data_IF_624720123243
#
_entry.id   IF_624720123243
#
_cell.length_a   1.000
_cell.length_b   1.000
_cell.length_c   1.000
_cell.angle_alpha   90.00
_cell.angle_beta   90.00
_cell.angle_gamma   90.00
#
_symmetry.space_group_name_H-M   'P 1'
#
loop_
_entity.id
_entity.type
_entity.pdbx_description
1 polymer ?
#
# COMPACT_ATOMS: atom_id res chain seq x y z
N UNK A 1 18.05 44.62 12.42
CA UNK A 1 17.68 44.98 10.83
C UNK A 1 18.63 43.64 10.04
N UNK A 2 19.79 43.09 10.47
CA UNK A 2 20.68 42.02 9.98
C UNK A 2 20.23 40.72 10.65
N UNK A 3 20.43 41.24 12.07
CA UNK A 3 19.55 39.50 13.06
C UNK A 3 18.50 39.36 12.33
N UNK A 4 17.36 39.81 12.02
CA UNK A 4 15.96 39.80 11.85
C UNK A 4 15.91 39.29 10.55
N UNK A 5 16.69 39.29 9.36
CA UNK A 5 16.79 38.41 8.44
C UNK A 5 17.95 37.27 8.18
N UNK A 6 18.54 36.85 9.43
CA UNK A 6 19.45 35.75 9.68
C UNK A 6 18.63 34.69 10.53
N UNK A 7 17.45 35.22 11.23
CA UNK A 7 16.38 34.55 11.86
C UNK A 7 15.59 34.43 11.12
N UNK A 8 15.27 34.79 10.20
CA UNK A 8 14.31 34.03 8.79
C UNK A 8 14.65 32.78 8.40
N UNK A 9 16.17 32.98 8.11
CA UNK A 9 16.90 31.66 7.09
C UNK A 9 16.90 30.96 8.04
N UNK A 10 16.76 30.62 9.26
CA UNK A 10 16.91 29.13 10.29
C UNK A 10 15.68 28.74 10.33
N UNK A 11 14.47 28.89 11.22
CA UNK A 11 13.53 28.67 11.18
C UNK A 11 12.48 28.11 9.98
N UNK A 12 13.22 26.42 9.72
CA UNK A 12 12.13 25.96 9.14
C UNK A 12 10.98 25.47 10.34
N UNK A 13 10.51 26.08 11.52
CA UNK A 13 8.98 25.75 12.13
C UNK A 13 8.53 26.27 11.37
N UNK A 14 8.24 27.51 10.75
CA UNK A 14 7.40 28.25 10.20
C UNK A 14 6.50 26.92 8.61
N UNK A 15 8.00 26.72 7.75
CA UNK A 15 7.84 25.97 6.67
C UNK A 15 7.18 24.72 7.37
N UNK A 16 7.31 24.24 8.45
CA UNK A 16 6.86 22.52 8.51
C UNK A 16 5.57 22.81 9.64
N UNK A 17 5.04 23.71 10.13
CA UNK A 17 3.59 24.31 10.51
C UNK A 17 2.99 24.48 9.45
N UNK A 18 3.35 25.11 8.44
CA UNK A 18 2.51 25.12 6.78
C UNK A 18 2.66 23.63 6.27
N UNK A 19 3.70 22.82 6.15
CA UNK A 19 3.26 21.53 5.73
C UNK A 19 2.53 20.94 6.60
N UNK A 20 2.27 21.24 7.88
CA UNK A 20 1.58 20.35 8.95
C UNK A 20 0.20 20.51 8.46
N UNK A 21 -0.19 22.08 8.82
CA UNK A 21 -1.95 22.19 8.32
C UNK A 21 -2.04 22.07 6.94
N UNK A 22 -1.07 22.20 5.60
CA UNK A 22 -1.59 21.14 4.41
C UNK A 22 -1.60 19.70 4.46
N UNK A 23 -0.54 19.12 5.57
CA UNK A 23 -1.17 17.89 5.82
C UNK A 23 -2.46 17.49 6.20
N UNK A 24 -3.13 18.38 7.07
CA UNK A 24 -4.02 18.41 7.49
C UNK A 24 -5.30 18.09 6.77
N UNK A 25 -5.52 18.49 5.66
CA UNK A 25 -6.45 18.81 4.51
C UNK A 25 -6.11 17.65 3.70
N UNK A 26 -4.88 16.53 3.79
CA UNK A 26 -4.89 15.25 3.13
C UNK A 26 -5.91 14.34 3.98
N UNK A 27 -6.48 13.58 2.95
CA UNK A 27 -7.20 12.26 3.69
C UNK A 27 -5.95 11.69 4.23
N UNK A 28 -6.38 11.21 5.14
CA UNK A 28 -5.73 9.95 5.68
C UNK A 28 -4.81 8.90 5.18
N UNK A 29 -5.73 8.52 4.16
CA UNK A 29 -5.28 7.25 3.30
C UNK A 29 -4.12 7.99 2.53
N UNK A 30 -4.37 8.57 1.83
CA UNK A 30 -3.22 9.25 0.83
C UNK A 30 -2.33 10.33 1.42
N UNK A 31 -1.89 10.41 2.56
CA UNK A 31 -1.04 10.60 3.86
C UNK A 31 -0.35 9.95 3.97
N UNK A 32 -1.00 8.24 4.30
CA UNK A 32 -0.23 7.59 4.38
C UNK A 32 0.50 6.96 3.27
N UNK A 33 -0.08 6.74 2.05
CA UNK A 33 0.68 6.61 0.69
C UNK A 33 1.90 7.57 0.33
N UNK A 34 1.49 8.73 0.78
CA UNK A 34 3.16 10.11 0.48
C UNK A 34 3.71 9.68 1.53
N UNK A 35 3.78 9.52 2.85
CA UNK A 35 4.82 8.77 3.87
C UNK A 35 5.35 7.36 3.39
N UNK A 36 4.62 6.46 2.93
CA UNK A 36 5.41 5.71 2.47
C UNK A 36 6.48 5.63 1.17
N UNK A 37 5.85 6.14 0.06
CA UNK A 37 6.68 6.64 -0.98
C UNK A 37 7.71 7.26 -0.36
N UNK A 38 7.86 8.49 0.31
CA UNK A 38 9.00 9.52 0.94
C UNK A 38 9.86 8.58 1.63
N UNK A 39 9.19 7.63 2.51
CA UNK A 39 10.15 6.44 3.39
C UNK A 39 11.02 5.48 2.67
N UNK A 40 10.49 5.24 1.41
CA UNK A 40 11.22 4.11 0.01
C UNK A 40 12.01 4.70 -0.55
N UNK A 41 11.49 6.43 -0.80
CA UNK A 41 12.87 7.30 -1.43
C UNK A 41 13.89 7.66 -0.17
N UNK A 42 13.48 7.99 0.85
CA UNK A 42 14.73 8.42 1.62
C UNK A 42 15.53 7.16 2.22
N UNK A 43 15.00 5.78 2.43
CA UNK A 43 15.76 4.36 2.78
C UNK A 43 16.63 4.37 1.68
N UNK A 44 16.35 4.02 0.44
CA UNK A 44 16.74 4.16 -0.53
C UNK A 44 18.26 4.45 -1.19
N UNK A 45 18.06 5.93 -0.79
CA UNK A 45 19.40 6.64 -0.96
C UNK A 45 20.37 6.25 -0.21
N UNK A 46 20.60 5.77 1.22
CA UNK A 46 21.95 5.23 1.89
C UNK A 46 21.91 4.05 1.10
N UNK A 47 23.33 3.45 0.55
CA UNK A 47 23.11 2.11 0.60
C UNK A 47 23.65 1.40 1.93
N UNK A 48 23.54 2.03 2.93
CA UNK A 48 23.79 1.57 4.67
C UNK A 48 22.81 0.32 5.17
N UNK A 49 21.77 -0.59 4.34
CA UNK A 49 20.97 -1.06 4.66
C UNK A 49 21.16 -2.47 4.07
N UNK A 50 21.04 -3.40 4.37
CA UNK A 50 21.12 -4.83 3.71
C UNK A 50 19.34 -4.73 2.44
N UNK A 51 19.82 -5.35 1.32
CA UNK A 51 19.18 -5.46 -0.03
C UNK A 51 17.43 -6.43 0.40
N UNK A 52 17.93 -7.20 1.38
CA UNK A 52 16.72 -7.76 1.63
C UNK A 52 15.76 -7.68 2.09
N UNK A 53 16.40 -6.65 3.30
CA UNK A 53 15.51 -6.18 4.39
C UNK A 53 14.44 -5.66 4.09
N UNK A 54 14.89 -4.55 2.48
CA UNK A 54 13.72 -3.92 2.05
C UNK A 54 13.00 -4.66 1.14
N UNK A 55 13.61 -5.55 0.69
CA UNK A 55 12.92 -6.00 -0.09
C UNK A 55 11.55 -7.00 0.76
N UNK A 56 11.82 -7.95 1.93
CA UNK A 56 10.96 -8.09 2.76
C UNK A 56 10.07 -7.44 2.76
N UNK A 57 10.06 -6.18 3.84
CA UNK A 57 9.20 -5.08 4.04
C UNK A 57 7.94 -4.50 2.70
N UNK A 58 9.22 -4.20 1.53
CA UNK A 58 7.92 -4.00 0.23
C UNK A 58 7.08 -5.25 0.15
N UNK A 59 7.72 -6.34 0.53
CA UNK A 59 6.60 -7.69 -0.41
C UNK A 59 5.22 -8.09 1.09
N UNK A 60 5.79 -7.64 2.68
CA UNK A 60 4.61 -7.52 3.30
C UNK A 60 3.56 -6.51 3.09
N UNK A 61 4.10 -5.27 2.86
CA UNK A 61 3.47 -3.98 2.02
C UNK A 61 2.41 -4.57 1.14
N UNK A 62 2.79 -5.07 0.08
CA UNK A 62 2.22 -5.59 -0.98
C UNK A 62 1.28 -6.11 -0.32
N UNK A 63 1.51 -7.77 0.18
CA UNK A 63 0.68 -8.68 0.81
C UNK A 63 -0.71 -7.83 1.77
N UNK A 64 0.02 -6.94 2.79
CA UNK A 64 -0.76 -6.13 2.93
C UNK A 64 -2.37 -5.81 2.38
N UNK A 65 -1.37 -4.71 1.31
CA UNK A 65 -2.60 -4.16 0.01
C UNK A 65 -3.65 -4.87 -0.53
N UNK A 66 -3.43 -6.25 -0.72
CA UNK A 66 -3.82 -7.08 -1.42
C UNK A 66 -4.94 -7.96 -0.41
N UNK A 67 -4.69 -8.05 0.69
CA UNK A 67 -5.44 -8.45 1.93
C UNK A 67 -6.64 -7.50 2.33
N UNK A 68 -6.50 -6.22 2.04
CA UNK A 68 -6.97 -5.25 2.63
C UNK A 68 -8.35 -5.11 1.16
N UNK A 69 -7.39 -5.05 0.41
CA UNK A 69 -8.84 -4.79 -0.95
C UNK A 69 -9.59 -5.93 -0.99
N UNK A 70 -8.85 -7.39 -0.66
CA UNK A 70 -9.81 -8.92 -0.96
C UNK A 70 -10.60 -8.53 0.24
N UNK A 71 -10.42 -7.84 1.55
CA UNK A 71 -11.58 -8.16 2.35
C UNK A 71 -13.26 -6.80 2.05
N UNK A 72 -11.84 -5.68 1.14
CA UNK A 72 -13.21 -4.58 1.18
C UNK A 72 -14.02 -4.85 -0.15
N UNK A 73 -13.65 -6.38 -1.30
CA UNK A 73 -14.27 -6.59 -2.51
C UNK A 73 -15.52 -7.84 -1.41
N UNK A 74 -15.05 -8.47 -0.60
CA UNK A 74 -15.45 -9.44 0.28
C UNK A 74 -16.87 -8.71 0.74
N UNK A 75 -16.34 -7.26 1.12
CA UNK A 75 -17.90 -6.97 2.12
C UNK A 75 -18.65 -5.99 1.22
N UNK A 76 -18.02 -5.54 0.02
CA UNK A 76 -18.66 -5.32 -1.25
C UNK A 76 -19.64 -6.03 -1.88
N UNK A 77 -19.86 -7.35 -1.98
CA UNK A 77 -20.25 -8.49 -2.24
C UNK A 77 -21.24 -9.09 -1.17
N UNK A 78 -20.68 -8.69 -0.03
CA UNK A 78 -21.59 -9.54 0.93
C UNK A 78 -22.57 -8.28 1.42
N UNK A 79 -22.55 -7.03 1.44
CA UNK A 79 -23.73 -6.40 1.31
C UNK A 79 -24.42 -6.08 -0.01
N UNK A 80 -23.68 -6.21 -0.83
CA UNK A 80 -24.64 -6.31 -2.43
C UNK A 80 -25.33 -6.94 -2.10
N UNK A 81 -25.06 -8.40 -1.91
CA UNK A 81 -26.06 -9.99 -1.85
C UNK A 81 -27.42 -9.70 -0.82
N UNK A 82 -26.96 -8.79 0.44
CA UNK A 82 -28.00 -8.46 1.14
C UNK A 82 -29.36 -7.82 1.12
N UNK A 83 -28.36 -6.56 0.51
CA UNK A 83 -29.44 -5.88 -0.45
C UNK A 83 -30.07 -6.35 -1.29
N UNK A 84 -29.69 -7.50 -2.45
CA UNK A 84 -30.69 -7.98 -3.05
C UNK A 84 -31.45 -9.02 -2.48
N UNK A 85 -31.19 -9.69 -1.42
CA UNK A 85 -32.38 -10.76 -0.84
C UNK A 85 -33.21 -9.62 -0.13
N UNK A 86 -32.92 -8.40 0.31
CA UNK A 86 -34.01 -7.45 0.88
C UNK A 86 -35.17 -6.96 -0.19
N UNK A 87 -34.42 -6.29 -1.43
CA UNK A 87 -35.36 -5.84 -1.88
C UNK A 87 -36.47 -6.85 -2.94
N UNK A 88 -35.58 -8.66 -2.82
CA UNK A 88 -36.74 -9.65 -3.72
C UNK A 88 -37.58 -9.77 -2.41
N UNK A 89 -37.40 -9.76 -0.90
CA UNK A 89 -38.43 -10.64 -0.27
C UNK A 89 -39.21 -9.33 -0.33
N UNK A 90 -39.04 -7.84 0.21
CA UNK A 90 -40.23 -6.76 0.20
C UNK A 90 -40.86 -6.45 -1.43
N UNK A 91 -40.23 -6.79 -2.88
CA UNK A 91 -40.97 -6.77 -3.64
C UNK A 91 -42.07 -8.47 -3.61
N UNK A 92 -41.89 -9.38 -3.08
CA UNK A 92 -42.82 -10.77 -3.01
C UNK A 92 -43.54 -10.58 -1.90
N UNK A 93 -43.37 -10.27 -0.87
CA UNK A 93 -44.52 -9.17 0.08
C UNK A 93 -45.40 -8.65 -0.71
N UNK A 94 -45.08 -7.63 -0.88
CA UNK A 94 -45.87 -6.29 -2.08
C UNK A 94 -46.35 -7.09 -3.22
N UNK A 95 -46.24 -8.01 -3.87
CA UNK A 95 -46.39 -8.46 -5.09
C UNK A 95 -47.65 -9.96 -4.46
N UNK A 96 -47.40 -10.22 -2.98
CA UNK A 96 -48.32 -11.38 -2.62
C UNK A 96 -49.49 -10.30 -2.12
N UNK A 97 -48.97 -9.06 -1.98
CA UNK A 97 -50.59 -7.87 -1.33
C UNK A 97 -51.26 -7.80 -2.48
N UNK A 98 -50.64 -7.70 -3.40
CA UNK A 98 -51.29 -7.22 -4.40
C UNK A 98 -52.22 -8.39 -5.56
N UNK A 99 -51.90 -9.31 -5.05
CA UNK A 99 -52.65 -10.33 -5.67
C UNK A 99 -53.81 -10.78 -4.51
N UNK A 100 -53.69 -10.31 -3.23
CA UNK A 100 -54.50 -10.83 -2.02
C UNK A 100 -55.62 -9.57 -2.29
N UNK A 101 -55.42 -8.16 -2.88
CA UNK A 101 -56.32 -7.09 -3.26
C UNK A 101 -57.30 -7.54 -3.98
N UNK A 102 -56.95 -8.30 -5.36
CA UNK A 102 -57.85 -8.67 -6.55
C UNK A 102 -58.95 -9.68 -5.76
N UNK A 103 -60.33 -9.03 -5.54
CA UNK A 103 -61.08 -10.26 -5.43
C UNK A 103 -62.06 -10.23 -6.97
N UNK A 104 -61.68 -11.79 -6.86
CA UNK A 104 -61.90 -12.53 -8.02
C UNK A 104 -63.51 -12.27 -8.24
N UNK A 105 -64.41 -11.93 -7.65
CA UNK A 105 -66.14 -11.66 -7.22
C UNK A 105 -66.56 -10.55 -7.61
N UNK A 106 -65.91 -9.47 -7.69
CA UNK A 106 -65.53 -7.82 -8.21
C UNK A 106 -65.67 -7.52 -9.33
N UNK A 107 -65.20 -8.40 -9.96
CA UNK A 107 -64.39 -7.62 -11.43
C UNK A 107 -64.60 -8.78 -12.92
N UNK A 108 -65.30 -8.20 -13.82
CA UNK A 108 -65.18 -8.58 -14.98
C UNK A 108 -64.11 -9.70 -15.49
N UNK A 109 -64.56 -10.70 -16.11
CA UNK A 109 -63.22 -11.90 -15.98
C UNK A 109 -62.54 -11.60 -16.91
N UNK A 110 -62.80 -10.66 -18.02
CA UNK A 110 -61.54 -10.18 -18.84
C UNK A 110 -60.42 -8.78 -18.34
N UNK A 111 -60.96 -8.42 -17.66
CA UNK A 111 -60.11 -6.90 -16.64
C UNK A 111 -59.38 -7.63 -15.39
N UNK A 112 -60.16 -8.78 -15.11
CA UNK A 112 -59.40 -9.83 -13.79
C UNK A 112 -58.15 -10.54 -14.40
N UNK A 113 -58.38 -11.11 -15.72
CA UNK A 113 -57.24 -11.57 -16.39
C UNK A 113 -55.85 -10.67 -16.87
N UNK A 114 -56.54 -9.19 -17.57
CA UNK A 114 -55.15 -8.38 -17.36
C UNK A 114 -54.86 -8.11 -16.33
N UNK A 115 -55.39 -8.12 -15.11
CA UNK A 115 -54.26 -7.77 -13.90
C UNK A 115 -53.22 -8.43 -13.60
N UNK A 116 -54.01 -9.79 -13.78
CA UNK A 116 -53.02 -11.15 -13.50
C UNK A 116 -51.84 -10.65 -14.51
N UNK A 117 -52.14 -10.39 -15.82
CA UNK A 117 -50.83 -10.53 -17.05
C UNK A 117 -49.93 -9.43 -16.39
N UNK A 118 -50.74 -8.24 -15.95
CA UNK A 118 -49.75 -7.33 -15.84
C UNK A 118 -48.67 -7.47 -14.49
N UNK A 119 -49.12 -7.79 -13.25
CA UNK A 119 -48.28 -8.65 -12.09
C UNK A 119 -47.48 -9.83 -12.44
N UNK A 120 -47.75 -10.82 -13.57
CA UNK A 120 -46.71 -11.72 -13.90
C UNK A 120 -45.65 -10.98 -15.23
N UNK A 121 -46.31 -9.78 -15.49
CA UNK A 121 -45.19 -9.23 -16.28
C UNK A 121 -44.48 -8.04 -15.57
N UNK A 122 -44.74 -7.40 -14.39
CA UNK A 122 -44.33 -6.57 -12.99
C UNK A 122 -42.97 -7.64 -12.30
N UNK A 123 -43.47 -9.00 -12.89
CA UNK A 123 -42.78 -9.92 -11.77
C UNK A 123 -41.15 -10.19 -12.29
N UNK A 124 -41.52 -11.12 -13.71
CA UNK A 124 -40.62 -10.78 -14.62
C UNK A 124 -39.65 -9.45 -14.88
N UNK A 125 -40.38 -8.42 -15.00
CA UNK A 125 -39.56 -7.05 -15.20
C UNK A 125 -38.62 -6.99 -14.08
N UNK A 126 -39.45 -6.85 -12.86
CA UNK A 126 -38.38 -6.87 -11.48
C UNK A 126 -37.33 -8.08 -11.71
N UNK A 127 -37.38 -9.38 -11.90
CA UNK A 127 -36.39 -10.35 -11.92
C UNK A 127 -35.56 -10.14 -13.30
N UNK A 128 -35.70 -9.43 -14.35
CA UNK A 128 -34.55 -8.96 -15.19
C UNK A 128 -33.59 -8.00 -14.62
N UNK A 129 -34.01 -6.89 -13.93
CA UNK A 129 -33.70 -5.68 -13.35
C UNK A 129 -32.79 -6.01 -12.39
N UNK A 130 -33.05 -7.40 -11.34
CA UNK A 130 -32.16 -7.69 -10.62
C UNK A 130 -30.78 -8.53 -10.97
N UNK A 131 -31.05 -9.36 -12.57
CA UNK A 131 -30.17 -9.85 -12.82
C UNK A 131 -29.47 -9.07 -13.58
N UNK A 132 -29.51 -8.37 -14.28
CA UNK A 132 -28.93 -6.91 -15.13
C UNK A 132 -28.14 -6.01 -13.64
N UNK A 133 -28.51 -5.73 -12.63
CA UNK A 133 -27.88 -4.94 -11.58
C UNK A 133 -26.94 -5.94 -11.17
N UNK A 134 -26.91 -6.95 -11.12
CA UNK A 134 -26.05 -8.17 -10.69
C UNK A 134 -24.36 -8.24 -11.66
N UNK A 135 -25.15 -8.25 -12.86
CA UNK A 135 -24.07 -8.43 -14.19
C UNK A 135 -23.32 -7.15 -14.00
N UNK A 136 -23.42 -6.24 -13.76
CA UNK A 136 -23.35 -4.96 -13.96
C UNK A 136 -22.51 -4.53 -12.66
N UNK A 137 -23.06 -4.90 -11.15
CA UNK A 137 -22.20 -4.92 -10.13
C UNK A 137 -20.81 -5.79 -10.06
N UNK A 138 -20.99 -7.00 -10.78
CA UNK A 138 -19.65 -8.21 -10.58
C UNK A 138 -18.74 -7.32 -11.85
N UNK A 139 -19.34 -6.40 -13.30
CA UNK A 139 -18.48 -6.09 -14.07
C UNK A 139 -17.79 -5.02 -13.50
N UNK A 140 -18.23 -4.02 -12.63
CA UNK A 140 -17.50 -2.79 -12.57
C UNK A 140 -16.25 -3.57 -11.56
N UNK A 141 -16.65 -4.35 -10.30
CA UNK A 141 -16.18 -5.06 -9.13
C UNK A 141 -14.90 -5.83 -9.62
N UNK A 142 -14.98 -6.52 -10.75
CA UNK A 142 -14.05 -7.16 -11.76
C UNK A 142 -13.09 -6.10 -12.17
N UNK A 143 -13.96 -5.08 -12.91
CA UNK A 143 -12.71 -4.13 -13.36
C UNK A 143 -11.88 -3.35 -12.42
N UNK A 144 -12.51 -3.18 -11.28
CA UNK A 144 -11.82 -2.48 -9.87
C UNK A 144 -10.56 -3.03 -9.55
N UNK A 145 -10.86 -4.55 -9.59
CA UNK A 145 -9.96 -5.81 -9.32
C UNK A 145 -8.52 -5.83 -10.38
N UNK A 146 -9.10 -5.60 -11.78
CA UNK A 146 -8.01 -5.32 -12.92
C UNK A 146 -7.32 -4.71 -12.38
N UNK A 147 -7.64 -3.31 -12.24
CA UNK A 147 -6.97 -1.85 -12.07
C UNK A 147 -6.37 -2.64 -10.84
N UNK A 148 -6.83 -2.83 -10.24
CA UNK A 148 -5.40 -2.27 -8.72
C UNK A 148 -4.49 -3.78 -8.78
N UNK A 149 -4.86 -4.99 -9.82
CA UNK A 149 -3.69 -6.00 -9.99
C UNK A 149 -2.92 -5.35 -10.50
N UNK A 150 -3.38 -4.19 -12.01
CA UNK A 150 -2.18 -3.85 -12.59
C UNK A 150 -0.98 -2.79 -12.05
N UNK A 151 -2.16 -1.79 -10.92
CA UNK A 151 -0.97 -0.83 -10.59
C UNK A 151 -0.23 -2.02 -9.53
N UNK A 152 -0.74 -2.95 -9.05
CA UNK A 152 0.50 -3.82 -7.60
C UNK A 152 1.56 -4.08 -8.55
N UNK A 153 1.04 -4.81 -9.91
CA UNK A 153 2.45 -5.29 -10.92
C UNK A 153 3.07 -3.91 -11.54
N UNK A 154 2.39 -2.80 -11.98
CA UNK A 154 3.79 -1.92 -11.79
C UNK A 154 4.61 -1.36 -10.89
N UNK A 155 4.15 -0.91 -9.87
CA UNK A 155 4.97 -1.00 -8.50
C UNK A 155 5.79 -2.08 -8.44
N UNK A 156 5.25 -3.12 -8.40
CA UNK A 156 6.48 -4.45 -7.92
C UNK A 156 7.51 -4.48 -9.50
N UNK A 157 7.39 -3.70 -10.48
CA UNK A 157 8.42 -3.20 -11.65
C UNK A 157 9.02 -2.33 -11.40
N UNK A 158 8.56 -1.41 -10.78
CA UNK A 158 9.58 -0.02 -10.42
C UNK A 158 9.90 -0.56 -9.31
N UNK A 159 9.75 -1.08 -7.94
CA UNK A 159 10.27 -1.27 -6.88
C UNK A 159 11.44 -2.82 -7.42
N UNK A 160 11.28 -3.34 -8.39
CA UNK A 160 12.90 -4.35 -8.96
C UNK A 160 14.11 -3.52 -9.60
N UNK A 161 13.31 -2.61 -10.20
CA UNK A 161 14.12 -1.66 -10.91
C UNK A 161 15.36 -0.66 -10.11
N UNK A 162 14.53 0.10 -9.15
CA UNK A 162 15.02 0.43 -8.00
C UNK A 162 15.89 -0.50 -7.18
N UNK A 163 15.37 -2.00 -6.73
CA UNK A 163 16.10 -2.50 -5.95
C UNK A 163 17.52 -2.79 -6.65
N UNK A 164 17.52 -3.29 -8.17
CA UNK A 164 18.48 -3.86 -8.77
C UNK A 164 19.83 -2.34 -8.91
N UNK A 165 19.16 -1.17 -9.26
CA UNK A 165 20.06 -0.10 -8.71
C UNK A 165 20.81 0.08 -7.34
N UNK A 166 19.92 -0.44 -6.17
CA UNK A 166 20.27 0.00 -4.93
C UNK A 166 21.12 -1.27 -5.00
N UNK A 167 21.00 -2.64 -5.06
CA UNK A 167 21.82 -3.71 -5.21
C UNK A 167 23.36 -3.54 -5.41
N UNK A 168 23.46 -2.48 -6.65
CA UNK A 168 24.10 -2.24 -7.17
C UNK A 168 25.76 -1.10 -5.97
N UNK A 169 25.20 -0.35 -5.89
CA UNK A 169 25.64 0.55 -5.05
C UNK A 169 25.66 -0.02 -3.51
N UNK A 170 24.91 -0.62 -2.99
CA UNK A 170 25.01 -1.31 -1.80
C UNK A 170 26.41 -2.40 -1.83
N UNK A 171 26.39 -3.05 -2.66
CA UNK A 171 27.71 -3.66 -3.09
C UNK A 171 29.17 -2.69 -3.42
N UNK A 172 28.79 -1.55 -3.99
CA UNK A 172 30.22 -0.64 -4.03
C UNK A 172 30.51 -0.61 -2.73
N UNK A 173 29.67 0.38 -2.00
CA UNK A 173 29.58 0.67 -0.66
C UNK A 173 30.14 -0.57 -0.21
N UNK A 174 30.12 -1.67 0.37
CA UNK A 174 30.74 -2.87 0.49
C UNK A 174 31.69 -2.80 0.50
N UNK A 175 32.03 -2.95 -0.81
CA UNK A 175 33.76 -3.51 -1.34
C UNK A 175 34.63 -1.90 -0.66
N UNK A 176 34.09 -0.87 -1.14
CA UNK A 176 35.12 0.36 -0.47
C UNK A 176 34.90 0.20 1.04
N UNK A 177 34.76 -0.05 1.69
CA UNK A 177 33.83 -0.36 3.45
C UNK A 177 34.92 -1.44 3.55
N UNK A 178 35.22 -3.02 3.00
CA UNK A 178 36.08 -3.78 3.29
C UNK A 178 38.00 -3.19 2.70
N UNK A 179 37.81 -2.73 1.63
CA UNK A 179 38.73 -1.97 1.14
C UNK A 179 39.38 -0.95 2.56
N UNK A 180 38.83 0.28 3.29
CA UNK A 180 39.13 0.36 3.93
C UNK A 180 39.41 0.21 5.10
N UNK A 181 38.69 -1.25 5.39
CA UNK A 181 39.14 -1.68 6.58
C UNK A 181 40.55 -2.53 6.35
N UNK A 182 41.10 -2.70 5.19
CA UNK A 182 42.15 -3.70 5.22
C UNK A 182 43.47 -2.93 5.32
N UNK A 183 43.03 -1.71 4.41
CA UNK A 183 43.86 -0.85 4.59
C UNK A 183 44.75 0.06 5.80
N UNK A 184 43.65 0.00 6.85
CA UNK A 184 43.30 0.33 8.22
C UNK A 184 44.24 -0.92 9.16
N UNK A 185 43.89 -1.77 8.51
CA UNK A 185 44.93 -3.16 9.01
C UNK A 185 45.95 -3.05 8.77
N UNK A 186 46.31 -2.61 7.13
CA UNK A 186 47.41 -2.86 7.03
C UNK A 186 48.64 -1.76 7.56
N UNK A 187 47.77 -0.68 8.11
CA UNK A 187 48.51 0.83 8.86
C UNK A 187 48.96 0.00 10.44
N UNK A 188 47.83 -0.19 10.90
CA UNK A 188 48.22 -0.66 12.34
C UNK A 188 49.16 -1.92 12.16
N UNK A 189 49.48 -2.93 11.20
CA UNK A 189 50.49 -3.82 11.25
C UNK A 189 51.67 -3.22 11.08
N UNK A 190 52.00 -2.37 9.89
CA UNK A 190 53.35 -1.92 10.22
C UNK A 190 53.58 -0.53 11.30
N UNK A 191 52.81 -0.13 11.91
CA UNK A 191 52.93 0.91 13.19
C UNK A 191 53.16 -0.31 14.62
N UNK A 192 53.20 -1.52 14.66
CA UNK A 192 53.39 -2.22 15.86
C UNK A 192 54.79 -3.22 15.14
N UNK A 193 54.77 -3.37 13.90
CA UNK A 193 56.23 -3.60 13.62
C UNK A 193 57.84 -3.12 13.76
N UNK A 194 57.38 -1.62 13.54
CA UNK A 194 58.62 -0.47 14.02
C UNK A 194 58.82 -0.73 15.36
N UNK A 195 58.09 -0.67 16.35
CA UNK A 195 58.36 -0.84 17.68
C UNK A 195 59.26 -1.59 18.39
N UNK A 196 59.48 -3.21 18.03
CA UNK A 196 59.73 -4.13 18.12
C UNK A 196 61.39 -4.38 17.53
N UNK A 197 61.61 -4.07 16.58
CA UNK A 197 62.97 -3.85 16.14
C UNK A 197 64.40 -2.69 16.87
N UNK A 198 63.54 -1.96 18.10
CA UNK A 198 63.98 -0.78 18.69
C UNK A 198 64.45 -1.28 19.47
N UNK A 199 64.46 -2.27 20.16
CA UNK A 199 64.35 -2.87 21.40
C UNK A 199 65.55 -3.92 21.73
N UNK A 200 66.09 -4.09 20.37
CA UNK A 200 67.68 -5.59 20.06
C UNK A 200 68.58 -4.54 20.12
N UNK A 201 68.26 -3.23 20.43
CA UNK A 201 69.57 -2.46 19.92
C UNK A 201 70.36 -1.65 21.05
N UNK A 202 69.67 -2.26 22.24
CA UNK A 202 70.83 -1.47 23.49
C UNK A 202 71.45 -2.52 24.12
N UNK A 203 73.20 -1.67 23.46
CA UNK A 203 74.50 -2.94 24.27
C UNK A 203 74.15 -3.00 25.63
N UNK A 204 74.27 -4.19 25.79
CA UNK A 204 74.23 -4.88 27.36
C UNK A 204 75.60 -4.00 28.28
N UNK A 205 75.60 -3.28 28.93
CA UNK A 205 76.86 -2.91 29.69
C UNK A 205 77.09 -4.07 30.74
N UNK A 206 78.31 -4.16 30.65
CA UNK A 206 78.77 -4.80 31.44
C UNK A 206 78.77 -4.56 33.04
N UNK A 207 78.05 -5.45 34.04
CA UNK A 207 78.11 -5.03 35.20
C UNK A 207 80.09 -5.33 35.80
N UNK A 208 80.35 -4.38 35.97
CA UNK A 208 81.93 -4.24 36.94
C UNK A 208 81.74 -5.15 38.58
N UNK A 209 82.81 -5.48 38.61
CA UNK A 209 82.96 -6.34 39.92
C UNK A 209 82.68 -5.41 41.30
#
# INVERSE_FOLDING_TARGET
KIEETLSSEISFAKDRSELESMREEIPQEKRLENDEKAWIGTLMSSPTVEPNRYNQKFQQMIRKKRTDFQKKVRKLRDDFTKEERSNRKDFMKKAKEKCEQIDPKSVERKALNERYRELDQERKDFFSDQRERRKNFESELNAKSKDFYMETRERQREFNEQMRLYRKRYNDWKKEQDKAKKEQREMNKGSSSSGFQNMNNVPSTPLEP
#
